data_IF_504339875381
#
_entry.id   IF_504339875381
#
_cell.length_a   1.000
_cell.length_b   1.000
_cell.length_c   1.000
_cell.angle_alpha   90.00
_cell.angle_beta   90.00
_cell.angle_gamma   90.00
#
_symmetry.space_group_name_H-M   'P 1'
#
loop_
_entity.id
_entity.type
_entity.pdbx_description
1 polymer ?
#
# COMPACT_ATOMS: atom_id res chain seq x y z
N UNK A 1 -21.93 9.92 18.47
CA UNK A 1 -21.26 9.40 17.97
C UNK A 1 -20.00 9.19 16.71
N UNK A 2 -19.05 9.04 16.87
CA UNK A 2 -18.29 9.11 15.16
C UNK A 2 -18.30 7.72 14.45
N UNK A 3 -18.11 8.03 13.34
CA UNK A 3 -17.62 7.07 12.46
C UNK A 3 -16.44 7.15 11.95
N UNK A 4 -15.55 6.55 11.88
CA UNK A 4 -14.42 6.61 11.37
C UNK A 4 -14.32 5.99 10.31
N UNK A 5 -14.02 7.01 8.98
CA UNK A 5 -14.42 6.92 7.68
C UNK A 5 -12.89 6.67 7.26
N UNK A 6 -12.45 6.46 7.82
CA UNK A 6 -10.60 6.38 7.59
C UNK A 6 -9.66 5.14 7.93
N UNK A 7 -11.29 4.08 8.07
CA UNK A 7 -10.96 2.70 8.51
C UNK A 7 -9.25 2.28 6.98
N UNK A 8 -8.34 1.85 7.66
CA UNK A 8 -7.79 1.13 6.42
C UNK A 8 -7.49 0.00 7.04
N UNK A 9 -7.52 -1.10 5.82
CA UNK A 9 -7.29 -2.31 5.68
C UNK A 9 -5.93 -2.87 5.48
N UNK A 10 -5.27 -3.77 5.89
CA UNK A 10 -4.17 -4.45 5.94
C UNK A 10 -4.72 -5.48 4.67
N UNK A 11 -4.32 -5.34 3.36
CA UNK A 11 -4.37 -6.27 2.78
C UNK A 11 -2.92 -7.35 2.23
N UNK A 12 -2.74 -8.73 2.45
CA UNK A 12 -2.00 -9.20 1.87
C UNK A 12 -1.86 -9.31 0.43
N UNK A 13 -0.70 -9.49 -0.07
CA UNK A 13 -0.20 -9.22 -1.72
C UNK A 13 -0.46 -10.69 -2.09
N UNK A 14 -1.36 -10.57 -3.06
CA UNK A 14 -1.60 -12.37 -3.96
C UNK A 14 -0.08 -12.62 -4.26
N UNK A 15 -0.10 -13.74 -4.38
CA UNK A 15 1.05 -14.53 -4.62
C UNK A 15 1.48 -13.90 -6.59
N UNK A 16 0.89 -14.18 -7.34
CA UNK A 16 1.04 -14.08 -8.76
C UNK A 16 1.52 -12.71 -9.28
N UNK A 17 -0.15 -12.25 -9.32
CA UNK A 17 -0.16 -10.99 -10.13
C UNK A 17 0.18 -9.51 -9.42
N UNK A 18 0.16 -9.46 -8.01
CA UNK A 18 0.38 -8.55 -7.20
C UNK A 18 1.61 -8.02 -6.23
N UNK A 19 2.54 -9.32 -6.93
CA UNK A 19 4.02 -8.80 -6.52
C UNK A 19 4.47 -7.58 -5.67
N UNK A 20 4.85 -7.69 -4.28
CA UNK A 20 5.35 -6.78 -3.83
C UNK A 20 7.13 -6.90 -4.09
N UNK A 21 8.13 -5.42 -4.23
CA UNK A 21 8.95 -5.71 -4.05
C UNK A 21 9.14 -5.84 -2.33
N UNK A 22 10.26 -6.05 -1.76
CA UNK A 22 10.78 -6.28 -0.30
C UNK A 22 11.12 -4.42 -0.30
N UNK A 23 10.98 -3.97 0.94
CA UNK A 23 11.23 -2.42 1.26
C UNK A 23 12.78 -2.22 1.40
N UNK A 24 12.89 -1.02 1.33
CA UNK A 24 14.56 -0.58 1.13
C UNK A 24 14.88 -0.98 2.92
N UNK A 25 14.75 -0.72 3.71
CA UNK A 25 14.80 -1.31 4.74
C UNK A 25 15.22 -3.24 4.78
N UNK A 26 15.13 -3.64 3.46
CA UNK A 26 15.26 -4.97 3.47
C UNK A 26 14.14 -5.67 3.75
N UNK A 27 13.27 -5.03 4.75
CA UNK A 27 12.10 -6.18 5.08
C UNK A 27 10.63 -6.59 3.85
N UNK A 28 10.51 -7.46 4.03
CA UNK A 28 9.10 -7.72 2.92
C UNK A 28 7.81 -8.22 3.59
N UNK A 29 8.23 -7.24 5.30
CA UNK A 29 6.73 -7.20 5.79
C UNK A 29 6.36 -5.59 4.68
N UNK A 30 5.77 -5.84 3.86
CA UNK A 30 4.88 -4.93 3.03
C UNK A 30 3.11 -5.16 2.26
N UNK A 31 2.88 -4.86 2.61
CA UNK A 31 1.15 -5.36 2.19
C UNK A 31 0.16 -3.67 1.86
N UNK A 32 -0.71 -4.23 0.79
CA UNK A 32 -1.56 -3.12 0.61
C UNK A 32 -2.09 -2.44 1.86
N UNK A 33 -2.27 -1.17 1.44
CA UNK A 33 -3.50 -0.49 2.27
C UNK A 33 -4.71 0.20 1.27
N UNK A 34 -5.90 -0.36 1.92
CA UNK A 34 -7.06 0.00 1.60
C UNK A 34 -7.65 0.84 2.22
N UNK A 35 -7.82 2.20 2.04
CA UNK A 35 -8.69 2.88 3.28
C UNK A 35 -9.48 4.00 2.17
N UNK A 36 -10.41 4.89 2.89
CA UNK A 36 -11.41 5.63 2.31
C UNK A 36 -10.45 6.89 2.42
N UNK A 37 -10.02 7.65 1.04
CA UNK A 37 -9.50 9.06 1.09
C UNK A 37 -10.70 10.17 0.73
N UNK A 38 -10.07 10.84 0.15
CA UNK A 38 -10.84 12.23 -0.76
C UNK A 38 -10.96 11.97 -1.79
N UNK A 39 -11.93 11.88 -2.15
CA UNK A 39 -12.64 11.19 -3.57
C UNK A 39 -13.23 9.66 -3.54
N UNK A 40 -12.92 9.06 -2.45
CA UNK A 40 -13.25 7.65 -2.58
C UNK A 40 -12.21 6.67 -2.26
N UNK A 41 -12.22 5.36 -2.35
CA UNK A 41 -11.72 4.37 -1.56
C UNK A 41 -10.62 4.19 -2.59
N UNK A 42 -9.11 4.16 -2.05
CA UNK A 42 -7.60 4.41 -2.48
C UNK A 42 -6.90 2.73 -2.21
N UNK A 43 -5.94 2.51 -2.40
CA UNK A 43 -4.96 1.31 -2.25
C UNK A 43 -3.35 2.47 -1.96
N UNK A 44 -2.66 2.24 -1.20
CA UNK A 44 -1.21 2.08 -0.92
C UNK A 44 -0.40 0.86 0.06
N UNK A 45 0.90 1.57 -0.79
CA UNK A 45 1.56 0.12 -0.03
C UNK A 45 2.57 0.77 0.97
N UNK A 46 2.58 -0.25 1.98
CA UNK A 46 3.27 0.10 3.39
C UNK A 46 3.85 -0.88 3.84
N UNK A 47 5.29 -0.51 4.31
CA UNK A 47 6.28 -1.12 5.05
C UNK A 47 5.87 -1.56 5.81
N UNK A 48 5.50 -2.19 7.41
CA UNK A 48 5.03 -2.83 8.17
C UNK A 48 6.22 -2.95 9.42
N UNK A 49 7.38 -3.01 8.90
CA UNK A 49 8.47 -2.85 9.79
C UNK A 49 9.07 -0.98 10.06
N UNK A 50 9.31 -0.55 9.03
CA UNK A 50 9.86 0.74 9.56
C UNK A 50 8.67 1.54 8.86
N UNK A 51 7.80 1.59 8.63
CA UNK A 51 6.73 2.41 7.95
C UNK A 51 6.69 2.85 6.87
N UNK A 52 7.89 2.93 6.16
CA UNK A 52 7.94 3.78 4.71
C UNK A 52 6.64 3.24 3.70
N UNK A 53 6.17 4.29 3.38
CA UNK A 53 5.07 3.90 2.24
C UNK A 53 5.26 5.52 0.94
N UNK A 54 4.35 4.97 0.05
CA UNK A 54 4.23 6.09 -0.78
C UNK A 54 3.14 6.62 -0.60
N UNK A 55 2.94 8.28 -0.71
CA UNK A 55 2.21 9.31 -0.08
C UNK A 55 1.13 9.16 -1.67
N UNK A 56 1.29 8.81 -2.44
CA UNK A 56 0.07 8.71 -2.93
C UNK A 56 -0.83 7.79 -2.89
N UNK A 57 -1.95 8.02 -3.13
CA UNK A 57 -3.08 6.85 -2.97
C UNK A 57 -3.36 7.25 -4.46
N UNK A 58 -3.92 5.35 -4.74
CA UNK A 58 -4.14 5.09 -5.82
C UNK A 58 -5.60 4.74 -6.32
N UNK A 59 -6.28 4.52 -7.16
CA UNK A 59 -7.38 4.20 -7.16
C UNK A 59 -7.61 2.72 -7.87
N UNK A 60 -6.45 2.25 -8.04
CA UNK A 60 -6.46 0.36 -8.60
C UNK A 60 -4.70 -0.08 -7.80
N UNK A 61 -4.77 -1.33 -7.11
CA UNK A 61 -4.25 -1.56 -6.29
C UNK A 61 -2.86 -2.14 -7.47
N UNK A 62 -3.00 -2.33 -9.00
CA UNK A 62 -2.12 -2.44 -9.79
C UNK A 62 -0.97 -1.07 -9.67
N UNK A 63 -1.99 -0.03 -9.55
CA UNK A 63 -1.36 1.35 -9.65
C UNK A 63 -0.31 2.08 -8.63
N UNK A 64 -1.17 0.91 -7.27
CA UNK A 64 0.03 0.97 -6.38
C UNK A 64 1.16 0.34 -6.07
N UNK A 65 1.18 -0.93 -6.67
CA UNK A 65 1.91 -1.65 -6.86
C UNK A 65 3.09 -1.49 -7.93
N UNK A 66 3.21 -0.96 -8.87
CA UNK A 66 3.59 -0.09 -9.72
C UNK A 66 4.50 0.99 -9.17
N UNK A 67 4.16 2.02 -8.34
CA UNK A 67 4.67 2.71 -7.86
C UNK A 67 5.39 2.06 -6.17
N UNK A 68 5.13 1.52 -5.66
CA UNK A 68 6.04 0.69 -5.15
C UNK A 68 6.85 0.15 -5.47
N UNK A 69 7.06 -0.44 -5.97
CA UNK A 69 8.01 -1.38 -6.90
C UNK A 69 8.93 -0.28 -7.44
N UNK A 70 8.69 0.82 -7.81
CA UNK A 70 9.29 1.60 -8.58
C UNK A 70 10.33 2.81 -7.47
N UNK A 71 9.72 2.55 -6.55
CA UNK A 71 9.98 3.92 -5.41
C UNK A 71 11.33 2.73 -4.52
N UNK A 72 10.85 1.33 -4.49
CA UNK A 72 11.95 0.54 -3.17
C UNK A 72 12.93 0.09 -4.31
N UNK A 73 12.79 -0.02 -5.30
CA UNK A 73 13.41 -0.86 -6.80
C UNK A 73 14.30 0.27 -7.73
N UNK A 74 14.40 1.81 -7.36
CA UNK A 74 14.82 2.25 -8.11
C UNK A 74 16.05 3.11 -7.84
#
# INVERSE_FOLDING_TARGET
MMIDDSIEIKVPAPDSQYRLKPCKCKSDNVAYVHYNGRGGAKWRVQCFDCGYTVDKGYRVRHDAQMAWNEAVGG
#
